data_IF_661112407184
#
_entry.id   IF_661112407184
#
_cell.length_a   1.000
_cell.length_b   1.000
_cell.length_c   1.000
_cell.angle_alpha   90.00
_cell.angle_beta   90.00
_cell.angle_gamma   90.00
#
_symmetry.space_group_name_H-M   'P 1'
#
loop_
_entity.id
_entity.type
_entity.pdbx_description
1 polymer ?
#
# COMPACT_ATOMS: atom_id res chain seq x y z
N UNK A 1 -6.32 46.79 30.02
CA UNK A 1 -6.63 46.45 27.82
C UNK A 1 -5.93 45.21 27.72
N UNK A 2 -6.61 43.99 28.02
CA UNK A 2 -5.60 42.80 27.87
C UNK A 2 -6.07 42.36 26.44
N UNK A 3 -4.95 42.20 25.88
CA UNK A 3 -5.23 41.84 24.80
C UNK A 3 -5.12 39.74 25.16
N UNK A 4 -6.26 39.50 24.86
CA UNK A 4 -6.61 37.95 24.43
C UNK A 4 -5.77 36.92 22.93
N UNK A 5 -4.68 36.75 23.24
CA UNK A 5 -3.89 35.90 21.98
C UNK A 5 -4.30 34.06 22.21
N UNK A 6 -5.37 34.00 21.66
CA UNK A 6 -5.93 32.71 21.79
C UNK A 6 -5.46 32.44 20.37
N UNK A 7 -4.04 31.45 20.26
CA UNK A 7 -3.59 30.74 19.21
C UNK A 7 -4.40 30.01 18.93
N UNK A 8 -5.19 30.06 17.46
CA UNK A 8 -5.41 29.54 16.87
C UNK A 8 -4.57 27.85 16.53
N UNK A 9 -4.51 26.58 17.40
CA UNK A 9 -3.78 25.83 16.47
C UNK A 9 -4.80 25.43 15.68
N UNK A 10 -4.35 25.46 14.45
CA UNK A 10 -5.15 24.83 12.91
C UNK A 10 -4.28 23.40 13.33
N UNK A 11 -4.93 22.70 14.06
CA UNK A 11 -4.96 20.93 13.69
C UNK A 11 -5.78 20.75 11.96
N UNK A 12 -4.61 20.43 11.60
CA UNK A 12 -4.39 19.96 10.11
C UNK A 12 -5.25 18.55 10.11
N UNK A 13 -6.29 18.54 9.95
CA UNK A 13 -6.97 17.19 9.96
C UNK A 13 -6.40 16.60 8.52
N UNK A 14 -5.32 14.97 9.58
CA UNK A 14 -4.79 14.30 8.43
C UNK A 14 -6.00 13.68 6.99
N UNK A 15 -5.43 14.13 6.34
CA UNK A 15 -6.15 13.71 5.46
C UNK A 15 -6.30 12.05 4.98
N UNK A 16 -7.78 11.82 4.90
CA UNK A 16 -8.24 10.07 5.26
C UNK A 16 -8.00 9.70 3.70
N UNK A 17 -7.66 8.58 3.94
CA UNK A 17 -7.27 8.37 2.33
C UNK A 17 -6.83 6.84 1.96
N UNK A 18 -7.50 6.25 0.92
CA UNK A 18 -7.50 4.46 0.65
C UNK A 18 -6.28 4.05 0.56
N UNK A 19 -5.75 3.65 1.31
CA UNK A 19 -4.19 2.94 1.19
C UNK A 19 -4.30 1.67 0.52
N UNK A 20 -3.51 1.45 -0.79
CA UNK A 20 -3.36 0.07 -1.80
C UNK A 20 -2.31 -0.25 -1.03
N UNK A 21 -2.36 -1.92 -0.35
CA UNK A 21 -1.18 -2.57 -0.34
C UNK A 21 -1.12 -3.62 -1.22
N UNK A 22 -0.02 -3.79 -1.83
CA UNK A 22 0.20 -5.04 -2.77
C UNK A 22 1.29 -5.79 -1.71
N UNK A 23 1.12 -7.20 -1.48
CA UNK A 23 1.51 -8.22 -0.68
C UNK A 23 1.45 -9.65 -1.05
N UNK A 24 2.23 -10.41 -0.40
CA UNK A 24 2.04 -12.13 -1.17
C UNK A 24 0.95 -12.37 -0.05
N UNK A 25 0.88 -13.77 -0.46
CA UNK A 25 -0.26 -14.63 0.59
C UNK A 25 0.95 -15.60 1.46
N UNK A 26 1.95 -15.26 1.04
CA UNK A 26 3.03 -16.23 2.23
C UNK A 26 3.39 -15.24 3.21
N UNK A 27 3.78 -16.27 4.17
CA UNK A 27 4.32 -15.24 5.50
C UNK A 27 5.41 -15.09 5.30
N UNK A 28 6.20 -15.71 4.31
CA UNK A 28 7.87 -15.71 4.21
C UNK A 28 8.55 -16.59 5.41
N UNK A 29 9.94 -16.07 5.06
CA UNK A 29 10.65 -16.67 6.39
C UNK A 29 11.07 -15.94 7.64
N UNK A 30 11.48 -14.58 7.70
CA UNK A 30 11.41 -13.85 8.63
C UNK A 30 10.32 -13.19 9.26
N UNK A 31 10.70 -13.86 10.59
CA UNK A 31 8.93 -13.19 11.33
C UNK A 31 9.10 -11.80 11.35
N UNK A 32 10.06 -10.74 10.87
CA UNK A 32 9.98 -9.26 11.35
C UNK A 32 8.51 -9.32 10.23
N UNK A 33 8.90 -9.34 9.05
CA UNK A 33 7.92 -9.34 7.98
C UNK A 33 6.75 -9.54 8.70
N UNK A 34 5.78 -10.66 9.24
CA UNK A 34 4.34 -10.68 10.14
C UNK A 34 3.83 -9.09 11.45
N UNK A 35 5.30 -9.18 11.99
CA UNK A 35 5.52 -7.73 12.73
C UNK A 35 5.21 -6.67 12.10
N UNK A 36 5.88 -6.21 11.14
CA UNK A 36 5.69 -4.98 10.43
C UNK A 36 3.98 -4.75 9.62
N UNK A 37 4.14 -5.89 8.90
CA UNK A 37 2.39 -5.62 8.63
C UNK A 37 1.67 -5.42 9.11
N UNK A 38 1.77 -6.24 10.76
CA UNK A 38 0.60 -6.06 11.15
C UNK A 38 0.71 -4.39 11.86
N UNK A 39 2.09 -3.90 12.28
CA UNK A 39 2.09 -2.60 12.70
C UNK A 39 1.52 -1.42 11.80
N UNK A 40 1.71 -1.68 10.39
CA UNK A 40 1.36 -1.37 9.33
C UNK A 40 0.11 -1.38 9.07
N UNK A 41 -1.03 -2.02 9.21
CA UNK A 41 -2.57 -2.48 9.29
C UNK A 41 -3.02 -1.57 10.68
N UNK A 42 -2.48 -1.72 11.74
CA UNK A 42 -2.83 -1.16 12.89
C UNK A 42 -2.55 0.43 12.84
N UNK A 43 -1.47 1.00 12.03
CA UNK A 43 -1.80 2.51 11.63
C UNK A 43 -2.24 2.83 11.21
N UNK A 44 -2.81 2.03 9.79
CA UNK A 44 -3.38 2.49 8.85
C UNK A 44 -5.33 2.66 9.51
N UNK A 45 -5.50 1.65 10.50
CA UNK A 45 -6.84 1.60 10.79
C UNK A 45 -6.72 2.55 12.23
N UNK A 46 -5.81 3.32 12.61
CA UNK A 46 -5.93 3.77 13.83
C UNK A 46 -5.88 5.64 13.49
N UNK A 47 -5.09 5.97 12.19
CA UNK A 47 -5.79 7.03 11.43
C UNK A 47 -6.75 7.11 10.38
N UNK A 48 -7.33 6.42 11.09
CA UNK A 48 -9.16 6.45 9.96
C UNK A 48 -8.86 5.70 8.76
N UNK A 49 -7.85 5.66 8.47
CA UNK A 49 -7.63 5.24 6.43
C UNK A 49 -8.24 4.13 5.99
N UNK A 50 -8.43 3.61 5.26
CA UNK A 50 -8.98 2.50 4.32
C UNK A 50 -7.86 1.49 4.07
N UNK A 51 -7.94 0.34 4.40
CA UNK A 51 -6.88 -0.74 3.91
C UNK A 51 -7.87 -1.02 2.37
N UNK A 52 -7.04 -1.22 0.91
CA UNK A 52 -7.34 -1.61 -0.30
C UNK A 52 -6.24 -2.60 -0.53
N UNK A 53 -6.80 -3.85 -0.57
CA UNK A 53 -5.89 -4.96 -0.67
C UNK A 53 -6.49 -6.06 -1.67
N UNK A 54 -6.02 -7.60 -1.63
CA UNK A 54 -6.36 -8.52 -2.61
C UNK A 54 -7.15 -9.48 -1.93
N UNK A 55 -7.79 -9.32 -0.93
CA UNK A 55 -8.90 -9.65 -0.11
C UNK A 55 -8.60 -11.20 0.43
N UNK A 56 -7.71 -11.57 0.21
CA UNK A 56 -7.40 -13.31 1.17
C UNK A 56 -7.62 -12.66 2.09
N UNK A 57 -7.76 -14.10 3.01
CA UNK A 57 -7.33 -14.19 4.85
C UNK A 57 -5.85 -14.87 5.06
N UNK A 58 -5.28 -15.51 4.03
CA UNK A 58 -4.24 -16.35 3.94
C UNK A 58 -2.94 -15.46 4.02
N UNK A 59 -1.89 -15.44 5.14
CA UNK A 59 -0.24 -15.18 5.22
C UNK A 59 -0.53 -13.78 5.39
N UNK A 60 0.36 -12.54 5.13
CA UNK A 60 1.11 -11.43 5.45
C UNK A 60 -0.64 -10.47 4.53
N UNK A 61 -1.19 -11.17 3.95
CA UNK A 61 -2.85 -10.45 3.62
C UNK A 61 -3.53 -10.31 4.38
N UNK A 62 -3.86 -11.14 4.75
CA UNK A 62 -5.07 -12.10 6.17
C UNK A 62 -4.30 -10.73 7.25
N UNK A 63 -2.86 -11.09 7.63
CA UNK A 63 -2.50 -10.24 8.95
C UNK A 63 -2.67 -8.77 8.43
N UNK A 64 -2.31 -8.01 7.45
CA UNK A 64 -2.52 -6.64 7.11
C UNK A 64 -4.30 -6.53 7.54
N UNK A 65 -5.07 -7.00 7.04
CA UNK A 65 -6.35 -6.72 6.89
C UNK A 65 -6.85 -6.98 8.52
N UNK A 66 -6.42 -7.66 9.13
CA UNK A 66 -6.92 -8.49 10.40
C UNK A 66 -6.83 -7.17 11.41
N UNK A 67 -5.36 -6.90 11.07
CA UNK A 67 -4.89 -6.19 12.30
C UNK A 67 -5.44 -4.73 11.93
N UNK A 68 -5.92 -4.13 10.54
CA UNK A 68 -6.67 -3.06 10.32
C UNK A 68 -8.20 -3.16 10.73
N UNK A 69 -9.06 -3.92 10.63
CA UNK A 69 -10.36 -4.48 11.57
C UNK A 69 -9.88 -4.48 13.03
N UNK A 70 -8.83 -4.94 13.37
CA UNK A 70 -8.93 -4.48 14.59
C UNK A 70 -8.87 -3.20 15.40
N UNK A 71 -7.71 -2.45 14.57
CA UNK A 71 -7.42 -0.83 14.67
C UNK A 71 -8.98 -0.28 14.80
N UNK A 72 -9.86 -0.79 14.46
CA UNK A 72 -11.28 -0.15 13.53
C UNK A 72 -11.41 0.76 12.51
N UNK A 73 -10.08 0.42 11.49
CA UNK A 73 -10.44 0.87 10.48
C UNK A 73 -11.29 0.25 9.64
N UNK A 74 -11.09 0.54 8.13
CA UNK A 74 -12.00 -0.22 7.11
C UNK A 74 -11.04 -0.80 5.87
N UNK A 75 -12.05 -2.01 6.06
CA UNK A 75 -10.94 -2.85 4.67
C UNK A 75 -11.73 -3.39 3.40
N UNK A 76 -11.38 -2.86 2.20
CA UNK A 76 -11.63 -3.21 1.27
C UNK A 76 -10.85 -3.94 0.62
N UNK A 77 -11.34 -5.45 0.43
CA UNK A 77 -10.86 -6.53 -0.55
C UNK A 77 -11.31 -6.64 -2.22
N UNK A 78 -10.76 -6.55 -2.74
CA UNK A 78 -10.79 -6.72 -4.10
C UNK A 78 -10.17 -7.97 -4.97
N UNK A 79 -10.88 -9.33 -4.99
CA UNK A 79 -10.79 -10.21 -5.32
C UNK A 79 -11.22 -10.88 -6.45
N UNK A 80 -10.64 -11.69 -7.53
CA UNK A 80 -11.23 -12.11 -8.82
C UNK A 80 -12.29 -13.67 -8.54
N UNK A 81 -13.35 -13.47 -9.43
CA UNK A 81 -14.30 -14.75 -8.61
C UNK A 81 -13.57 -16.05 -8.40
N UNK A 82 -12.50 -16.44 -9.47
CA UNK A 82 -12.15 -17.90 -9.22
C UNK A 82 -11.16 -17.99 -7.89
N UNK A 83 -11.35 -17.22 -7.20
CA UNK A 83 -10.40 -17.13 -5.68
C UNK A 83 -11.91 -17.21 -4.61
N UNK A 84 -12.53 -16.35 -4.91
CA UNK A 84 -13.78 -16.54 -4.25
C UNK A 84 -14.61 -17.86 -4.30
N UNK A 85 -14.23 -18.25 -5.48
CA UNK A 85 -14.71 -19.90 -5.12
C UNK A 85 -13.95 -21.02 -4.72
N UNK A 86 -12.79 -20.41 -4.28
CA UNK A 86 -11.89 -20.98 -3.41
C UNK A 86 -11.88 -20.76 -1.93
N UNK A 87 -12.71 -19.83 -1.29
CA UNK A 87 -13.07 -19.37 -0.35
C UNK A 87 -11.61 -19.16 0.43
N UNK A 88 -10.70 -18.17 -0.58
CA UNK A 88 -9.73 -17.47 0.15
C UNK A 88 -9.94 -15.97 0.79
N UNK A 89 -11.17 -15.51 0.51
CA UNK A 89 -11.42 -14.53 1.17
C UNK A 89 -11.53 -14.10 2.76
N UNK A 90 -11.34 -12.87 2.88
CA UNK A 90 -11.60 -12.68 4.33
C UNK A 90 -12.82 -12.33 4.99
N UNK A 91 -13.24 -13.20 6.08
CA UNK A 91 -14.73 -12.87 6.13
C UNK A 91 -14.49 -11.14 7.69
N UNK A 92 -15.82 -10.40 7.96
CA UNK A 92 -15.89 -9.53 7.99
C UNK A 92 -14.93 -8.10 7.80
N UNK A 93 -15.03 -8.08 6.30
CA UNK A 93 -14.59 -7.17 5.40
C UNK A 93 -15.50 -5.95 5.64
N UNK A 94 -14.83 -4.75 5.41
CA UNK A 94 -16.04 -3.69 5.56
C UNK A 94 -16.40 -3.76 3.62
N UNK A 95 -15.72 -3.99 2.71
CA UNK A 95 -16.47 -4.13 1.37
C UNK A 95 -15.78 -5.41 0.92
N UNK A 96 -16.15 -6.49 -0.41
CA UNK A 96 -15.24 -7.35 -0.92
C UNK A 96 -15.91 -6.72 -2.21
N UNK A 97 -14.91 -6.12 -3.60
CA UNK A 97 -15.48 -6.17 -4.65
C UNK A 97 -14.50 -7.41 -5.66
N UNK A 98 -16.07 -8.18 -6.06
CA UNK A 98 -15.66 -9.46 -6.87
C UNK A 98 -15.24 -9.07 -8.03
N UNK A 99 -14.24 -8.93 -8.95
CA UNK A 99 -13.97 -8.75 -10.30
C UNK A 99 -13.84 -9.98 -11.09
N UNK A 100 -14.03 -9.67 -12.27
CA UNK A 100 -14.34 -11.20 -13.28
C UNK A 100 -12.46 -11.85 -13.36
N UNK A 101 -11.64 -11.05 -13.26
CA UNK A 101 -10.24 -11.53 -13.78
C UNK A 101 -9.28 -10.12 -12.25
N UNK A 102 -7.68 -11.23 -13.40
CA UNK A 102 -6.90 -10.51 -12.55
C UNK A 102 -6.44 -8.98 -13.20
N UNK A 103 -6.91 -8.95 -14.33
CA UNK A 103 -6.64 -7.19 -15.29
C UNK A 103 -7.77 -6.74 -14.12
N UNK A 104 -8.57 -6.83 -14.00
CA UNK A 104 -10.31 -5.96 -13.45
C UNK A 104 -9.87 -5.82 -12.10
N UNK A 105 -9.34 -6.83 -11.09
CA UNK A 105 -8.72 -6.43 -10.18
C UNK A 105 -7.70 -5.38 -9.68
N UNK A 106 -6.56 -5.82 -10.58
CA UNK A 106 -5.36 -4.30 -10.30
C UNK A 106 -6.31 -3.11 -11.13
N UNK A 107 -6.96 -3.25 -11.89
CA UNK A 107 -7.53 -1.48 -12.46
C UNK A 107 -8.40 -0.90 -11.15
N UNK A 108 -9.19 -1.91 -10.46
CA UNK A 108 -9.97 -1.48 -9.34
C UNK A 108 -9.27 -1.10 -8.23
N UNK A 109 -7.61 -1.89 -8.26
CA UNK A 109 -7.05 -1.84 -6.76
C UNK A 109 -6.31 -0.41 -7.14
N UNK A 110 -6.17 0.15 -8.60
CA UNK A 110 -5.71 1.69 -8.90
C UNK A 110 -6.72 2.66 -8.49
N UNK A 111 -7.57 2.60 -8.72
CA UNK A 111 -8.60 3.36 -9.40
C UNK A 111 -9.17 3.74 -7.32
N UNK A 112 -9.05 3.01 -6.92
CA UNK A 112 -9.84 2.98 -5.29
C UNK A 112 -8.41 3.20 -4.83
N UNK A 113 -6.93 3.68 -5.56
CA UNK A 113 -5.98 4.04 -4.20
C UNK A 113 -5.58 5.37 -4.07
N UNK A 114 -5.34 6.28 -3.17
CA UNK A 114 -4.86 7.56 -2.94
C UNK A 114 -3.43 7.00 -2.73
N UNK A 115 -2.78 6.33 -2.19
CA UNK A 115 -1.38 6.26 -1.81
C UNK A 115 -1.00 4.49 -2.36
N UNK A 116 -0.24 3.86 -2.66
CA UNK A 116 0.27 2.40 -2.92
C UNK A 116 1.63 1.98 -2.12
N UNK A 117 1.45 0.91 -1.63
CA UNK A 117 2.35 0.26 -0.84
C UNK A 117 2.95 -1.02 -1.22
N UNK A 118 4.33 -0.90 -1.73
CA UNK A 118 4.65 -2.76 -1.89
C UNK A 118 5.36 -3.24 -0.64
N UNK A 119 4.75 -3.99 -0.06
CA UNK A 119 5.18 -4.37 1.02
C UNK A 119 6.16 -5.84 0.81
N UNK A 120 7.35 -6.38 1.15
CA UNK A 120 7.63 -7.73 0.65
C UNK A 120 6.82 -8.84 0.30
N UNK A 121 7.03 -9.52 -1.16
CA UNK A 121 5.95 -9.55 -1.57
C UNK A 121 6.62 -10.49 -2.65
N UNK A 122 5.87 -11.52 -3.40
CA UNK A 122 6.44 -12.15 -4.64
C UNK A 122 6.24 -11.86 -6.14
N UNK A 123 6.02 -12.33 -6.98
CA UNK A 123 6.22 -12.03 -8.95
C UNK A 123 4.91 -10.85 -8.99
N UNK A 124 3.32 -11.28 -8.05
CA UNK A 124 2.18 -10.66 -7.95
C UNK A 124 2.55 -9.37 -7.46
N UNK A 125 3.00 -8.87 -6.61
CA UNK A 125 3.45 -7.77 -6.11
C UNK A 125 4.19 -7.29 -7.06
N UNK A 126 5.44 -7.54 -7.29
CA UNK A 126 6.04 -6.92 -8.39
C UNK A 126 4.93 -6.53 -9.70
N UNK A 127 3.96 -7.26 -10.14
CA UNK A 127 3.50 -6.86 -11.21
C UNK A 127 2.77 -5.61 -10.76
N UNK A 128 1.90 -5.98 -9.59
CA UNK A 128 0.74 -4.84 -9.38
C UNK A 128 1.97 -3.66 -9.32
N UNK A 129 2.69 -3.34 -8.40
CA UNK A 129 3.22 -2.10 -8.10
C UNK A 129 4.55 -1.39 -9.53
N UNK A 130 4.62 -2.26 -10.61
CA UNK A 130 5.27 -2.34 -11.54
C UNK A 130 3.80 -1.32 -12.45
N UNK A 131 2.67 -1.82 -12.58
CA UNK A 131 1.77 -1.10 -13.31
C UNK A 131 1.53 -0.08 -12.52
N UNK A 132 1.42 0.38 -11.09
CA UNK A 132 1.37 1.70 -10.34
C UNK A 132 2.70 2.52 -11.14
N UNK A 133 3.66 2.10 -10.88
CA UNK A 133 5.05 3.02 -11.38
C UNK A 133 5.12 3.39 -13.40
N UNK A 134 4.44 2.19 -13.76
CA UNK A 134 3.79 2.74 -15.40
C UNK A 134 3.04 3.71 -15.94
N UNK A 135 1.76 3.75 -14.86
CA UNK A 135 0.89 4.65 -14.61
C UNK A 135 1.75 6.09 -14.56
N UNK A 136 2.46 6.27 -13.25
CA UNK A 136 2.95 7.41 -12.87
C UNK A 136 3.90 7.81 -13.87
N UNK A 137 4.73 7.11 -14.74
CA UNK A 137 5.63 7.05 -15.39
C UNK A 137 5.45 8.19 -16.81
N UNK A 138 3.68 7.48 -17.19
CA UNK A 138 2.74 8.30 -18.02
C UNK A 138 1.84 9.67 -17.61
N UNK A 139 2.37 9.80 -16.41
CA UNK A 139 0.85 11.00 -15.66
C UNK A 139 -0.36 10.64 -15.88
N UNK A 140 -0.50 9.09 -16.00
CA UNK A 140 -1.98 8.75 -15.71
C UNK A 140 -2.22 8.53 -14.21
N UNK A 141 -1.28 8.45 -13.44
CA UNK A 141 -1.74 8.36 -11.73
C UNK A 141 -0.70 9.42 -11.23
N UNK A 142 -1.82 10.37 -10.15
CA UNK A 142 -0.43 11.10 -9.52
C UNK A 142 -0.78 10.77 -7.86
N UNK A 143 0.18 9.97 -7.61
CA UNK A 143 -0.11 9.41 -6.23
C UNK A 143 1.42 8.87 -5.17
N UNK A 144 1.78 8.71 -3.98
CA UNK A 144 2.92 8.54 -3.76
C UNK A 144 3.05 6.96 -3.75
N UNK A 145 3.83 6.54 -4.61
CA UNK A 145 4.29 4.92 -4.86
C UNK A 145 5.86 4.61 -3.64
N UNK A 146 5.13 3.62 -2.61
CA UNK A 146 6.20 3.37 -2.08
C UNK A 146 6.85 2.09 -1.36
N UNK A 147 7.47 1.92 -1.46
CA UNK A 147 8.30 0.45 -1.79
C UNK A 147 8.90 0.28 -0.06
N UNK A 148 8.00 -0.71 0.22
CA UNK A 148 8.54 -0.29 1.93
C UNK A 148 9.70 -1.76 2.22
N UNK A 149 10.84 -0.99 2.35
CA UNK A 149 12.33 -1.70 2.21
C UNK A 149 12.42 -2.44 3.11
N UNK A 150 11.53 -3.12 4.04
CA UNK A 150 12.24 -3.76 5.37
C UNK A 150 13.22 -4.55 5.10
N UNK A 151 14.34 -4.44 5.89
CA UNK A 151 15.76 -5.43 5.75
C UNK A 151 16.37 -5.02 4.59
N UNK A 152 16.28 -3.98 3.65
CA UNK A 152 16.66 -3.86 2.80
C UNK A 152 16.09 -4.66 1.59
N UNK A 153 14.86 -5.40 1.88
CA UNK A 153 14.09 -6.52 0.81
C UNK A 153 14.17 -5.96 -1.14
N UNK A 154 14.09 -4.69 -0.66
CA UNK A 154 14.15 -3.55 -2.07
C UNK A 154 15.17 -3.05 -2.61
N UNK A 155 16.17 -3.28 -1.96
CA UNK A 155 17.79 -2.94 -2.19
C UNK A 155 18.28 -3.26 -4.30
N UNK A 156 17.58 -4.23 -4.56
CA UNK A 156 17.85 -4.47 -5.73
C UNK A 156 17.06 -4.03 -6.93
N UNK A 157 16.24 -3.11 -6.26
CA UNK A 157 14.77 -2.69 -7.32
C UNK A 157 15.27 -1.66 -7.65
N UNK A 158 15.68 -0.97 -6.38
CA UNK A 158 16.33 0.35 -6.06
C UNK A 158 17.56 0.56 -6.78
N UNK A 159 18.19 -0.49 -7.24
CA UNK A 159 19.28 -0.42 -7.83
C UNK A 159 19.08 -0.30 -9.38
N UNK A 160 18.17 -0.86 -9.57
CA UNK A 160 17.41 -1.46 -10.95
C UNK A 160 16.93 0.11 -11.53
N UNK A 161 16.55 0.68 -11.21
CA UNK A 161 15.78 1.90 -11.12
C UNK A 161 16.67 3.12 -11.04
N UNK A 162 17.65 3.28 -10.78
CA UNK A 162 18.58 3.83 -10.92
C UNK A 162 19.39 3.60 -12.01
N UNK A 163 19.55 2.65 -11.68
CA UNK A 163 20.48 1.96 -13.50
C UNK A 163 19.89 2.35 -14.80
N UNK A 164 18.27 2.30 -14.91
CA UNK A 164 17.50 2.95 -15.78
C UNK A 164 17.44 4.24 -16.08
N UNK A 165 17.78 5.50 -15.38
CA UNK A 165 18.08 6.62 -15.31
C UNK A 165 19.55 6.66 -15.91
N UNK A 166 20.57 6.10 -15.16
CA UNK A 166 22.26 5.98 -15.96
C UNK A 166 22.00 5.89 -17.29
N UNK A 167 21.33 4.71 -17.49
CA UNK A 167 21.07 4.54 -18.71
C UNK A 167 20.32 5.56 -19.85
N UNK A 168 19.78 6.01 -19.32
CA UNK A 168 19.04 7.15 -20.21
C UNK A 168 17.49 6.66 -20.87
N UNK A 169 17.11 4.96 -20.13
CA UNK A 169 16.18 4.56 -19.89
C UNK A 169 14.77 4.94 -19.56
N UNK A 170 14.89 6.05 -18.06
CA UNK A 170 13.92 6.75 -17.74
C UNK A 170 14.47 7.90 -17.19
N UNK A 171 13.92 8.38 -16.04
CA UNK A 171 14.31 9.77 -15.78
C UNK A 171 13.85 10.01 -14.35
N UNK A 172 14.83 10.65 -13.18
CA UNK A 172 14.14 11.44 -12.23
C UNK A 172 12.73 11.97 -12.40
N UNK A 173 12.13 12.87 -13.34
CA UNK A 173 10.84 13.16 -13.44
C UNK A 173 9.84 12.05 -13.67
N UNK A 174 10.14 11.15 -14.13
CA UNK A 174 9.34 9.70 -14.15
C UNK A 174 9.03 9.45 -12.65
N UNK A 175 10.48 9.10 -12.04
CA UNK A 175 10.28 8.32 -11.30
C UNK A 175 10.13 9.42 -9.83
N UNK A 176 10.14 10.36 -9.80
CA UNK A 176 9.49 11.66 -8.86
C UNK A 176 8.45 11.26 -7.68
N UNK A 177 7.55 10.09 -7.96
CA UNK A 177 6.64 9.61 -6.93
C UNK A 177 6.88 8.29 -6.11
N UNK A 178 8.13 7.46 -6.51
CA UNK A 178 8.77 6.21 -6.45
C UNK A 178 9.49 6.60 -5.00
N UNK A 179 9.23 5.87 -3.73
CA UNK A 179 9.91 6.22 -2.50
C UNK A 179 10.55 4.38 -2.11
N UNK A 180 11.31 5.01 -1.64
CA UNK A 180 11.69 3.55 -0.56
C UNK A 180 12.16 3.88 0.57
N UNK A 181 11.24 3.48 1.43
CA UNK A 181 10.99 3.00 3.60
C UNK A 181 11.72 2.37 3.82
N UNK A 182 12.65 2.45 4.78
CA UNK A 182 13.23 1.79 5.37
C UNK A 182 12.22 0.62 6.95
N UNK A 183 11.70 2.12 7.29
CA UNK A 183 10.70 1.87 8.33
C UNK A 183 9.38 2.33 7.95
N UNK A 184 8.38 1.91 9.56
CA UNK A 184 6.86 2.46 9.25
C UNK A 184 6.75 4.02 9.40
N UNK A 185 8.15 4.38 10.17
CA UNK A 185 7.92 6.04 10.45
C UNK A 185 7.97 6.43 9.12
N UNK A 186 9.35 6.22 8.41
CA UNK A 186 9.34 6.55 6.86
C UNK A 186 8.47 6.92 6.14
N UNK A 187 7.81 5.37 5.81
CA UNK A 187 6.33 5.07 5.62
C UNK A 187 4.96 6.06 5.65
N UNK A 188 5.25 5.99 7.01
CA UNK A 188 3.67 7.10 6.93
C UNK A 188 4.16 8.19 7.08
N UNK A 189 5.45 9.14 6.75
CA UNK A 189 6.07 10.30 6.33
C UNK A 189 5.50 11.12 5.41
N UNK A 190 5.89 10.27 4.33
CA UNK A 190 5.47 10.19 2.89
C UNK A 190 4.08 10.06 2.51
N UNK A 191 2.98 9.77 3.40
CA UNK A 191 1.69 9.55 3.24
C UNK A 191 0.89 11.25 3.57
N UNK A 192 1.83 11.83 4.83
CA UNK A 192 1.27 13.09 5.42
C UNK A 192 1.29 14.00 4.59
#
# INVERSE_FOLDING_TARGET
>A
ISADHSAYTCIMEDKIMNITVYLGANEGREPALKTAVCELGTWIGEHGHTLVYGGSRVGLMGAVAASTLAAGGKVIGVEPRFFIEQELQLDGLTELIVTEDMTDRKTKMIELGDAFIAFPGGTGTLEEIAEVMSKLALNHLDAPCIFYNLNGYYDHMKALLDHMIEMELSTKERQKKIYFADTLEEVTALLN
#
